data_IF_256509446981
#
_entry.id   IF_256509446981
#
_cell.length_a   1.000
_cell.length_b   1.000
_cell.length_c   1.000
_cell.angle_alpha   90.00
_cell.angle_beta   90.00
_cell.angle_gamma   90.00
#
_symmetry.space_group_name_H-M   'P 1'
#
loop_
_entity.id
_entity.type
_entity.pdbx_description
1 polymer ?
#
# COMPACT_ATOMS: atom_id res chain seq x y z
N UNK A 1 9.07 0.95 13.81
CA UNK A 1 8.00 0.86 14.15
C UNK A 1 8.45 0.03 15.98
N UNK A 2 6.95 -0.12 16.47
CA UNK A 2 7.29 -0.97 18.11
C UNK A 2 6.35 -1.67 17.23
N UNK A 3 6.38 -3.45 17.67
CA UNK A 3 5.90 -4.95 17.10
C UNK A 3 4.20 -4.88 17.14
N UNK A 4 3.66 -4.13 18.60
CA UNK A 4 2.49 -4.05 19.31
C UNK A 4 1.72 -2.73 17.96
N UNK A 5 2.55 -1.77 16.92
CA UNK A 5 1.78 -0.83 16.30
C UNK A 5 1.67 -1.40 14.92
N UNK A 6 1.62 -2.57 14.58
CA UNK A 6 1.49 -3.22 13.19
C UNK A 6 0.08 -3.96 13.51
N UNK A 7 -0.38 -3.96 14.69
CA UNK A 7 -1.87 -4.66 15.06
C UNK A 7 -2.84 -3.40 15.60
N UNK A 8 -2.06 -2.70 16.09
CA UNK A 8 -2.39 -1.29 16.52
C UNK A 8 -2.87 -0.41 15.95
N UNK A 9 -2.59 -0.09 14.11
CA UNK A 9 -2.84 0.79 13.22
C UNK A 9 -3.93 0.71 12.41
N UNK A 10 -3.47 -0.78 12.02
CA UNK A 10 -5.16 -0.90 11.35
C UNK A 10 -6.56 -1.12 12.31
N UNK A 11 -6.25 -1.45 13.87
CA UNK A 11 -7.49 -1.29 14.52
C UNK A 11 -7.99 0.17 14.93
N UNK A 12 -7.44 1.15 15.09
CA UNK A 12 -7.48 2.66 15.00
C UNK A 12 -7.83 2.98 13.96
N UNK A 13 -7.43 2.30 13.04
CA UNK A 13 -8.51 3.30 11.31
C UNK A 13 -9.83 2.33 11.47
N UNK A 14 -9.88 0.64 11.75
CA UNK A 14 -11.67 0.81 11.58
C UNK A 14 -12.43 1.21 12.72
N UNK A 15 -11.67 1.96 14.27
CA UNK A 15 -12.44 2.53 14.91
C UNK A 15 -12.70 3.67 14.33
N UNK A 16 -11.80 4.57 13.56
CA UNK A 16 -12.50 5.65 12.51
C UNK A 16 -13.45 5.38 11.72
N UNK A 17 -14.03 4.14 10.89
CA UNK A 17 -14.68 3.75 10.02
C UNK A 17 -16.07 3.59 10.96
N UNK A 18 -16.20 2.76 12.53
CA UNK A 18 -16.77 2.48 12.97
C UNK A 18 -17.40 3.80 13.72
N UNK A 19 -17.27 4.98 14.10
CA UNK A 19 -17.24 6.08 14.41
C UNK A 19 -17.90 7.07 13.10
N UNK A 20 -17.81 6.92 11.84
CA UNK A 20 -18.44 7.42 10.99
C UNK A 20 -19.69 6.57 10.46
N UNK A 21 -19.44 5.40 10.78
CA UNK A 21 -20.72 4.85 10.52
C UNK A 21 -22.02 4.79 11.79
N UNK A 22 -21.72 5.16 12.56
CA UNK A 22 -21.97 5.12 13.87
C UNK A 22 -22.72 7.44 14.22
N UNK A 23 -21.65 7.76 12.84
CA UNK A 23 -22.30 9.47 12.57
C UNK A 23 -21.28 10.46 13.78
N UNK A 24 -20.77 9.80 14.43
CA UNK A 24 -19.94 10.46 15.66
C UNK A 24 -18.87 11.67 14.92
N UNK A 25 -19.08 11.38 13.82
CA UNK A 25 -17.49 12.90 13.52
C UNK A 25 -18.37 14.18 12.70
N UNK A 26 -18.37 15.15 13.31
CA UNK A 26 -19.23 15.96 13.55
C UNK A 26 -18.87 16.51 11.82
N UNK A 27 -17.89 16.72 11.43
CA UNK A 27 -17.24 17.51 10.13
C UNK A 27 -17.59 16.20 8.69
N UNK A 28 -17.75 15.14 9.02
CA UNK A 28 -18.30 14.14 8.12
C UNK A 28 -19.91 13.10 8.47
N UNK A 29 -20.38 14.16 8.83
CA UNK A 29 -21.69 13.96 9.48
C UNK A 29 -22.46 12.82 7.96
N UNK A 30 -22.38 13.60 6.93
CA UNK A 30 -22.72 13.49 5.66
C UNK A 30 -21.65 12.54 4.69
N UNK A 31 -20.97 12.10 5.35
CA UNK A 31 -19.89 11.18 4.39
C UNK A 31 -21.00 9.24 4.80
N UNK A 32 -20.26 8.56 3.66
CA UNK A 32 -20.95 7.23 4.13
C UNK A 32 -19.53 6.75 4.13
N UNK A 33 -19.78 5.82 5.16
CA UNK A 33 -18.61 4.46 5.82
C UNK A 33 -18.60 3.33 4.65
N UNK A 34 -19.63 3.43 3.86
CA UNK A 34 -19.60 2.10 2.28
C UNK A 34 -18.99 2.82 1.34
N UNK A 35 -18.23 2.07 0.74
CA UNK A 35 -17.52 2.38 -0.24
C UNK A 35 -16.54 3.16 -0.25
N UNK A 36 -15.62 3.30 0.69
CA UNK A 36 -14.43 4.13 1.50
C UNK A 36 -13.18 3.53 0.40
N UNK A 37 -12.08 4.39 0.16
CA UNK A 37 -11.36 4.14 -0.42
C UNK A 37 -10.39 5.26 0.68
N UNK A 38 -9.46 4.07 0.88
CA UNK A 38 -8.54 3.76 2.02
C UNK A 38 -7.01 4.87 1.00
N UNK A 39 -6.14 5.77 1.84
CA UNK A 39 -5.13 5.12 0.99
C UNK A 39 -4.13 5.80 1.99
N UNK A 40 -2.59 5.39 1.79
CA UNK A 40 -1.65 5.37 3.19
C UNK A 40 -0.35 5.16 2.32
N UNK A 41 0.54 5.68 3.46
CA UNK A 41 1.85 5.99 2.60
C UNK A 41 2.66 5.29 3.60
N UNK A 42 3.79 5.03 2.85
CA UNK A 42 4.75 4.17 3.88
C UNK A 42 4.04 3.12 4.82
N UNK A 43 4.34 3.17 6.30
CA UNK A 43 3.75 2.20 7.45
C UNK A 43 1.78 2.35 7.36
N UNK A 44 1.55 3.43 7.20
CA UNK A 44 0.25 3.83 6.97
C UNK A 44 0.11 2.74 5.40
N UNK A 45 0.66 3.27 4.01
CA UNK A 45 0.34 1.94 3.20
C UNK A 45 -0.18 0.34 3.46
N UNK A 46 0.96 -0.10 4.53
CA UNK A 46 0.95 -1.30 5.19
C UNK A 46 -0.11 -1.62 5.90
N UNK A 47 -0.49 -0.53 6.59
CA UNK A 47 -1.42 -1.11 7.37
C UNK A 47 -3.07 -1.21 6.36
N UNK A 48 -2.96 0.21 5.34
CA UNK A 48 -4.30 -0.19 4.13
C UNK A 48 -3.96 -1.77 3.41
N UNK A 49 -2.74 -1.80 3.44
CA UNK A 49 -3.15 -3.26 3.03
C UNK A 49 -3.49 -4.80 3.31
N UNK A 50 -3.04 -4.15 4.88
CA UNK A 50 -3.81 -5.41 5.57
C UNK A 50 -5.27 -4.93 5.97
N UNK A 51 -6.30 -3.77 5.79
CA UNK A 51 -7.29 -3.78 5.50
C UNK A 51 -8.01 -4.30 4.33
N UNK A 52 -6.75 -4.28 3.30
CA UNK A 52 -7.66 -4.71 2.39
C UNK A 52 -7.33 -6.37 1.79
N UNK A 53 -7.30 -6.71 2.81
CA UNK A 53 -6.64 -8.30 3.28
C UNK A 53 -5.51 -8.67 2.99
N UNK A 54 -4.58 -8.18 3.13
CA UNK A 54 -3.21 -8.83 2.92
C UNK A 54 -3.02 -9.20 4.77
N UNK A 55 -2.30 -10.50 4.56
CA UNK A 55 -2.10 -11.62 5.61
C UNK A 55 -0.85 -11.22 5.74
N UNK A 56 -0.33 -11.42 7.18
CA UNK A 56 1.05 -11.73 7.64
C UNK A 56 1.47 -13.01 7.76
N UNK A 57 1.44 -14.19 6.42
CA UNK A 57 1.78 -15.49 6.62
C UNK A 57 2.96 -16.17 6.81
N UNK A 58 3.92 -16.85 7.50
CA UNK A 58 5.27 -17.30 7.44
C UNK A 58 5.66 -17.52 5.91
N UNK A 59 6.95 -17.04 5.55
CA UNK A 59 7.20 -17.25 4.30
C UNK A 59 9.17 -17.35 5.13
N UNK A 60 9.80 -18.38 4.31
CA UNK A 60 11.08 -18.54 3.90
C UNK A 60 12.22 -17.28 4.09
N UNK A 61 11.19 -16.05 3.66
CA UNK A 61 11.77 -14.95 3.67
C UNK A 61 11.91 -14.24 4.55
N UNK A 62 11.61 -14.54 6.19
CA UNK A 62 11.28 -13.99 7.35
C UNK A 62 12.44 -14.44 7.96
N UNK A 63 13.36 -15.89 7.58
CA UNK A 63 14.67 -16.26 7.78
C UNK A 63 15.69 -15.22 7.56
N UNK A 64 15.56 -14.44 6.80
CA UNK A 64 16.35 -13.23 6.24
C UNK A 64 16.64 -11.92 7.37
N UNK A 65 15.79 -12.35 8.52
CA UNK A 65 16.06 -11.08 9.44
C UNK A 65 17.05 -11.85 10.27
N UNK A 66 17.36 -12.79 10.42
CA UNK A 66 18.35 -13.45 10.78
C UNK A 66 19.84 -13.30 10.43
N UNK A 67 20.04 -12.77 9.24
CA UNK A 67 20.63 -12.56 8.25
C UNK A 67 21.09 -10.98 8.03
N UNK A 68 22.04 -10.63 8.73
CA UNK A 68 22.52 -9.33 9.08
C UNK A 68 23.13 -8.81 7.28
N UNK A 69 24.14 -9.95 6.41
CA UNK A 69 24.07 -9.79 5.08
C UNK A 69 23.67 -10.30 4.09
N UNK A 70 21.86 -10.42 4.39
CA UNK A 70 21.33 -10.90 3.11
C UNK A 70 21.49 -10.14 1.88
N UNK A 71 21.92 -10.14 0.51
CA UNK A 71 21.95 -9.51 0.38
C UNK A 71 20.78 -8.27 -0.42
N UNK A 72 19.45 -8.85 -0.33
CA UNK A 72 18.16 -8.23 -0.38
C UNK A 72 17.92 -7.25 0.60
N UNK A 73 19.08 -7.01 1.84
CA UNK A 73 18.77 -6.39 3.08
C UNK A 73 18.74 -4.76 2.43
N UNK A 74 17.56 -4.32 2.60
CA UNK A 74 17.41 -2.59 3.07
C UNK A 74 16.32 -2.15 3.76
N UNK A 75 16.83 -0.78 4.05
CA UNK A 75 16.02 -0.06 5.20
C UNK A 75 14.93 -0.35 5.57
N UNK A 76 13.77 -0.69 4.36
CA UNK A 76 12.36 -1.32 4.77
C UNK A 76 12.29 -2.66 5.58
N UNK A 77 13.35 -3.61 5.16
CA UNK A 77 13.26 -4.64 5.44
C UNK A 77 13.73 -4.92 7.07
N UNK A 78 14.98 -3.77 7.74
CA UNK A 78 15.36 -3.37 8.47
C UNK A 78 14.04 -3.43 9.66
N UNK A 79 12.94 -2.19 9.06
CA UNK A 79 11.89 -1.96 9.84
C UNK A 79 10.98 -2.85 10.00
N UNK A 80 10.80 -3.33 8.63
CA UNK A 80 9.77 -4.92 8.13
C UNK A 80 9.99 -5.92 9.69
N UNK A 81 11.49 -6.38 9.98
CA UNK A 81 11.69 -7.16 10.66
C UNK A 81 11.71 -6.87 12.30
N UNK A 82 11.33 -5.62 12.52
CA UNK A 82 11.10 -5.26 14.16
C UNK A 82 9.84 -5.42 14.19
N UNK A 83 8.71 -5.36 13.38
CA UNK A 83 7.56 -5.84 13.53
C UNK A 83 6.95 -7.53 13.52
N UNK A 84 7.94 -8.40 12.85
CA UNK A 84 7.72 -9.57 12.45
C UNK A 84 6.49 -10.10 13.76
N UNK A 85 7.29 -9.93 14.90
CA UNK A 85 6.95 -11.25 15.98
C UNK A 85 5.72 -10.46 16.34
N UNK A 86 4.98 -9.15 15.58
CA UNK A 86 3.13 -9.36 16.08
C UNK A 86 2.92 -9.46 15.02
N UNK A 87 3.30 -9.86 13.91
CA UNK A 87 2.31 -10.41 12.75
C UNK A 87 1.81 -11.55 12.47
N UNK A 88 0.58 -11.86 12.31
CA UNK A 88 -0.08 -12.88 12.31
C UNK A 88 -0.67 -13.07 11.59
N UNK A 89 -1.24 -14.58 10.62
CA UNK A 89 -1.79 -15.03 9.33
C UNK A 89 -3.49 -14.50 9.38
N UNK A 90 -3.90 -13.59 10.49
CA UNK A 90 -5.44 -13.12 10.51
C UNK A 90 -5.51 -12.69 9.38
N UNK A 91 -6.68 -12.14 8.98
CA UNK A 91 -7.15 -11.51 8.20
C UNK A 91 -8.09 -9.82 8.87
N UNK A 92 -7.51 -8.97 8.44
CA UNK A 92 -7.85 -7.61 9.05
C UNK A 92 -8.64 -7.01 8.03
N UNK A 93 -9.22 -7.98 6.67
CA UNK A 93 -9.94 -7.09 5.89
C UNK A 93 -11.21 -6.59 6.74
N UNK A 94 -11.21 -4.75 6.16
CA UNK A 94 -12.54 -4.25 6.21
C UNK A 94 -13.67 -4.19 5.06
N UNK A 95 -14.74 -4.90 5.46
CA UNK A 95 -15.35 -5.15 4.20
C UNK A 95 -16.22 -4.09 3.60
N UNK A 96 -15.90 -2.65 4.45
CA UNK A 96 -16.39 -1.07 3.99
C UNK A 96 -15.39 -0.68 2.87
N UNK A 97 -14.14 -0.99 2.66
CA UNK A 97 -13.54 -1.08 1.84
C UNK A 97 -13.97 -1.03 0.31
N UNK A 98 -13.66 -0.26 -0.68
CA UNK A 98 -14.02 -0.60 -1.90
C UNK A 98 -13.23 -0.44 -2.74
N UNK A 99 -11.92 0.39 -1.97
CA UNK A 99 -10.16 0.47 -2.74
C UNK A 99 -9.32 0.82 -2.31
N UNK A 100 -7.95 0.26 -1.95
CA UNK A 100 -7.05 0.95 -1.52
C UNK A 100 -5.80 1.33 -2.73
N UNK A 101 -5.18 2.50 -1.76
CA UNK A 101 -3.89 3.50 -2.54
C UNK A 101 -2.85 3.14 -1.50
N UNK A 102 -2.14 2.51 -1.89
CA UNK A 102 -0.76 1.82 -1.02
C UNK A 102 0.79 2.58 -1.92
N UNK A 103 1.01 3.48 -0.94
CA UNK A 103 2.12 4.55 -1.86
C UNK A 103 3.29 4.48 -0.61
N UNK A 104 4.31 3.34 -1.87
CA UNK A 104 5.36 3.13 -0.69
C UNK A 104 5.34 2.36 0.16
N UNK A 105 4.89 1.33 0.44
CA UNK A 105 4.59 -0.22 1.20
C UNK A 105 5.48 -0.39 2.11
N UNK A 106 6.30 -0.57 3.14
CA UNK A 106 7.00 -1.86 3.40
C UNK A 106 6.34 -3.10 3.55
N UNK A 107 6.14 -3.85 2.57
CA UNK A 107 5.88 -4.60 2.23
C UNK A 107 6.38 -6.08 1.93
N UNK A 108 7.68 -5.88 0.99
CA UNK A 108 7.86 -7.31 0.35
C UNK A 108 8.02 -8.27 1.49
N UNK A 109 8.65 -8.43 2.81
CA UNK A 109 9.24 -9.83 3.55
C UNK A 109 7.88 -9.70 4.46
N UNK A 110 6.87 -8.33 5.38
CA UNK A 110 6.03 -9.12 6.33
C UNK A 110 4.66 -9.50 5.89
N UNK A 111 4.39 -9.05 4.59
CA UNK A 111 3.69 -9.64 3.65
C UNK A 111 3.91 -11.00 2.41
N UNK A 112 4.96 -11.26 2.43
CA UNK A 112 5.50 -12.04 1.70
C UNK A 112 4.67 -13.57 0.92
N UNK A 113 4.15 -13.74 2.25
CA UNK A 113 3.03 -15.35 1.99
C UNK A 113 1.83 -14.58 2.01
N UNK A 114 0.86 -13.64 1.76
CA UNK A 114 0.14 -13.50 2.09
C UNK A 114 -0.48 -12.02 1.24
N UNK A 115 -0.12 -11.57 0.16
CA UNK A 115 -0.65 -10.70 -0.85
C UNK A 115 -1.42 -11.35 -1.64
N UNK A 116 -1.38 -12.69 -1.54
CA UNK A 116 -2.44 -13.12 -2.97
C UNK A 116 -4.00 -13.25 -1.93
N UNK A 117 -4.19 -12.93 -0.98
CA UNK A 117 -5.53 -12.84 0.13
C UNK A 117 -5.82 -11.44 -0.37
N UNK A 118 -5.43 -10.60 -0.96
CA UNK A 118 -5.73 -9.54 -1.16
C UNK A 118 -7.63 -9.28 -2.17
N UNK A 119 -8.24 -8.82 -1.11
CA UNK A 119 -9.67 -9.13 -1.49
C UNK A 119 -10.36 -7.98 -2.16
N UNK A 120 -10.14 -6.68 -2.13
CA UNK A 120 -10.47 -5.38 -2.86
C UNK A 120 -9.13 -4.94 -3.68
N UNK A 121 -10.07 -3.72 -5.16
CA UNK A 121 -8.74 -3.28 -5.86
C UNK A 121 -7.69 -2.36 -4.71
N UNK A 122 -6.32 -2.90 -5.45
CA UNK A 122 -5.41 -1.71 -4.90
C UNK A 122 -4.58 -1.66 -6.10
N UNK A 123 -4.31 0.20 -6.07
CA UNK A 123 -3.34 0.58 -6.28
C UNK A 123 -1.83 1.10 -5.70
N UNK A 124 -1.07 0.34 -6.41
CA UNK A 124 0.28 0.38 -5.27
C UNK A 124 0.96 1.17 -6.08
N UNK A 125 1.51 2.33 -5.66
CA UNK A 125 2.29 3.36 -6.06
C UNK A 125 3.89 3.05 -5.28
N UNK A 126 5.21 3.57 -6.18
CA UNK A 126 6.53 3.23 -5.79
C UNK A 126 7.22 4.46 -6.47
N UNK A 127 8.14 4.51 -5.85
CA UNK A 127 9.29 5.40 -6.50
C UNK A 127 10.10 4.92 -6.95
N UNK A 128 10.51 5.26 -8.04
CA UNK A 128 12.05 4.88 -8.52
C UNK A 128 13.29 4.83 -7.71
N UNK A 129 13.46 6.13 -6.92
CA UNK A 129 14.53 6.77 -6.42
C UNK A 129 14.16 6.41 -4.77
N UNK A 130 13.00 5.85 -4.09
CA UNK A 130 13.00 5.54 -3.13
C UNK A 130 13.84 4.58 -2.56
N UNK A 131 14.79 5.31 -1.60
CA UNK A 131 15.81 4.45 -1.07
C UNK A 131 15.42 4.13 0.62
N UNK A 132 14.10 4.32 0.85
CA UNK A 132 13.08 3.75 2.44
C UNK A 132 12.76 2.81 1.68
N UNK A 133 12.13 2.70 0.75
CA UNK A 133 11.54 1.17 0.81
C UNK A 133 11.24 1.63 -0.55
N UNK A 134 12.45 0.73 -1.56
CA UNK A 134 13.11 0.66 -2.77
C UNK A 134 11.71 -0.18 -3.58
N UNK A 135 11.74 0.58 -4.31
CA UNK A 135 10.68 0.12 -5.45
C UNK A 135 10.36 -1.46 -6.23
N UNK A 136 12.23 -2.18 -6.11
CA UNK A 136 12.16 -3.22 -6.57
C UNK A 136 11.67 -4.60 -5.59
N UNK A 137 12.36 -4.57 -4.54
CA UNK A 137 12.00 -5.62 -3.53
C UNK A 137 10.52 -5.26 -2.45
N UNK A 138 9.96 -4.11 -2.57
CA UNK A 138 8.68 -3.67 -2.06
C UNK A 138 7.56 -2.76 -2.82
N UNK A 139 7.73 -2.72 -4.33
CA UNK A 139 6.53 -2.80 -5.57
C UNK A 139 6.74 -4.08 -6.41
N UNK A 140 7.54 -3.87 -7.14
CA UNK A 140 7.81 -4.54 -8.51
C UNK A 140 7.71 -6.30 -8.11
N UNK A 141 8.41 -6.70 -7.37
CA UNK A 141 8.56 -8.14 -6.83
C UNK A 141 7.42 -8.57 -5.79
N UNK A 142 7.00 -7.74 -4.98
CA UNK A 142 5.27 -8.20 -3.92
C UNK A 142 4.34 -8.13 -4.84
N UNK A 143 4.38 -7.26 -6.17
CA UNK A 143 3.27 -7.07 -6.82
C UNK A 143 2.79 -7.94 -7.66
N UNK A 144 4.16 -8.98 -8.31
CA UNK A 144 3.78 -10.50 -8.77
C UNK A 144 2.92 -11.37 -8.13
N UNK A 145 3.17 -10.95 -6.65
CA UNK A 145 2.55 -12.00 -5.58
C UNK A 145 0.72 -11.68 -5.57
N UNK A 146 0.03 -10.66 -5.64
CA UNK A 146 -1.34 -9.94 -5.75
C UNK A 146 -2.10 -10.95 -6.88
N UNK A 147 -3.26 -11.21 -6.43
CA UNK A 147 -4.07 -11.83 -7.03
C UNK A 147 -4.30 -11.29 -8.32
N UNK A 148 -4.94 -12.55 -9.37
CA UNK A 148 -5.57 -11.95 -10.48
C UNK A 148 -6.26 -11.03 -9.94
N UNK A 149 -6.70 -9.89 -10.99
CA UNK A 149 -8.07 -8.77 -10.70
C UNK A 149 -7.30 -7.31 -11.17
N UNK A 150 -8.12 -6.21 -10.56
CA UNK A 150 -7.93 -4.78 -11.10
C UNK A 150 -7.03 -4.12 -10.49
N UNK A 151 -6.15 -4.56 -9.46
CA UNK A 151 -4.23 -4.23 -9.15
C UNK A 151 -3.62 -3.45 -10.05
N UNK A 152 -3.07 -2.71 -9.41
CA UNK A 152 -2.15 -1.92 -10.59
C UNK A 152 -1.23 -1.36 -9.92
N UNK A 153 -0.07 -1.61 -10.30
CA UNK A 153 1.54 -1.17 -10.08
C UNK A 153 1.48 -0.05 -10.53
N UNK A 154 2.02 1.51 -9.76
CA UNK A 154 2.33 2.75 -10.62
C UNK A 154 3.97 3.02 -10.14
N UNK A 155 4.52 2.90 -11.20
CA UNK A 155 6.09 3.45 -10.62
C UNK A 155 6.20 5.13 -11.05
N UNK A 156 6.57 5.54 -10.22
CA UNK A 156 7.15 7.42 -10.71
C UNK A 156 8.54 7.72 -10.88
N UNK A 157 8.65 7.95 -11.72
CA UNK A 157 10.29 8.14 -12.33
C UNK A 157 10.41 9.41 -11.28
N UNK A 158 11.89 9.36 -10.89
CA UNK A 158 12.38 10.40 -9.80
C UNK A 158 11.38 10.22 -8.99
N UNK A 159 10.74 9.62 -8.41
CA UNK A 159 9.95 9.69 -6.85
C UNK A 159 10.85 9.18 -5.83
N UNK A 160 10.86 9.78 -4.81
CA UNK A 160 11.69 9.53 -3.51
C UNK A 160 10.65 8.83 -2.29
N UNK A 161 11.15 8.31 -1.40
CA UNK A 161 9.58 8.11 -0.35
C UNK A 161 9.55 9.80 0.23
N UNK A 162 9.91 10.53 0.19
CA UNK A 162 9.17 11.71 0.61
C UNK A 162 8.57 12.63 -0.55
N UNK A 163 8.71 12.66 -1.52
CA UNK A 163 7.80 13.57 -2.82
C UNK A 163 7.02 12.96 -3.49
N UNK A 164 6.48 11.62 -3.21
CA UNK A 164 5.52 10.66 -3.75
C UNK A 164 3.84 11.36 -3.02
N UNK A 165 3.98 11.71 -1.84
CA UNK A 165 2.92 12.07 -1.67
C UNK A 165 2.45 13.97 -1.78
N UNK A 166 3.76 14.47 -2.25
CA UNK A 166 3.29 15.80 -2.69
C UNK A 166 3.15 16.52 -3.77
N UNK A 167 1.79 17.10 -3.89
CA UNK A 167 1.90 17.42 -5.56
C UNK A 167 2.56 18.28 -6.17
N UNK A 168 3.92 18.67 -5.23
CA UNK A 168 5.02 20.25 -5.99
C UNK A 168 5.97 19.25 -6.65
N UNK A 169 6.72 17.69 -6.93
CA UNK A 169 7.23 17.45 -7.13
C UNK A 169 7.08 17.11 -9.31
N UNK A 170 8.13 16.65 -9.77
CA UNK A 170 7.68 17.17 -11.52
C UNK A 170 6.59 15.71 -12.20
N UNK A 171 6.42 14.99 -10.63
CA UNK A 171 5.33 14.06 -11.50
C UNK A 171 3.82 14.32 -10.73
N UNK A 172 4.02 15.38 -9.61
CA UNK A 172 2.66 15.44 -8.92
C UNK A 172 1.22 15.59 -9.51
N UNK A 173 1.33 16.47 -10.78
CA UNK A 173 0.21 16.57 -11.39
C UNK A 173 -0.69 15.40 -11.97
N UNK A 174 0.67 14.41 -12.45
CA UNK A 174 0.28 13.25 -13.20
C UNK A 174 -0.44 12.20 -11.91
N UNK A 175 0.17 11.85 -11.29
CA UNK A 175 0.05 11.21 -10.11
C UNK A 175 -1.44 11.33 -9.70
N UNK A 176 -1.83 12.65 -9.05
CA UNK A 176 -2.81 13.76 -8.29
C UNK A 176 -4.06 13.35 -9.24
N UNK A 177 -4.01 13.10 -10.33
CA UNK A 177 -5.00 13.11 -11.56
C UNK A 177 -5.44 11.69 -11.66
N UNK A 178 -4.11 10.34 -11.97
CA UNK A 178 -4.27 8.98 -11.77
C UNK A 178 -5.45 8.81 -10.27
N UNK A 179 -4.96 8.88 -9.16
CA UNK A 179 -5.33 8.61 -7.50
C UNK A 179 -6.51 9.23 -7.44
N UNK A 180 -7.00 10.75 -8.59
CA UNK A 180 -8.51 11.15 -8.46
C UNK A 180 -8.98 9.89 -9.15
N UNK A 181 -8.50 9.56 -10.73
CA UNK A 181 -9.10 8.66 -10.99
C UNK A 181 -9.84 7.13 -10.39
N UNK A 182 -8.58 6.33 -9.63
CA UNK A 182 -9.06 5.71 -9.38
C UNK A 182 -10.08 5.70 -7.89
N UNK A 183 -9.71 7.12 -7.14
CA UNK A 183 -10.77 7.12 -6.09
C UNK A 183 -12.39 7.15 -6.64
N UNK A 184 -12.75 7.90 -8.00
CA UNK A 184 -13.56 7.90 -8.63
C UNK A 184 -14.11 6.49 -8.94
N UNK A 185 -13.38 5.38 -9.00
CA UNK A 185 -13.50 4.04 -9.46
C UNK A 185 -13.53 4.33 -11.11
N UNK A 186 -12.99 5.02 -11.74
CA UNK A 186 -12.60 4.68 -13.11
C UNK A 186 -11.37 4.30 -13.34
N UNK A 187 -11.25 3.38 -14.44
CA UNK A 187 -10.37 2.51 -14.90
C UNK A 187 -9.21 3.57 -15.03
N UNK A 188 -7.91 2.77 -14.20
CA UNK A 188 -6.92 3.32 -14.73
C UNK A 188 -6.06 2.24 -15.30
N UNK A 189 -6.60 2.31 -16.81
CA UNK A 189 -5.68 1.29 -17.65
C UNK A 189 -4.42 2.33 -17.88
N UNK A 190 -4.02 1.56 -19.07
CA UNK A 190 -2.38 1.66 -20.26
C UNK A 190 -3.02 2.86 -20.85
N UNK A 191 -3.88 3.49 -21.24
CA UNK A 191 -4.66 4.33 -21.93
C UNK A 191 -5.90 5.55 -21.26
N UNK A 192 -5.48 5.40 -19.48
CA UNK A 192 -5.63 6.74 -19.34
C UNK A 192 -4.27 7.48 -19.84
N UNK A 193 -4.34 8.31 -20.81
CA UNK A 193 -3.33 9.10 -21.40
C UNK A 193 -3.24 10.10 -20.43
N UNK A 194 -2.62 10.13 -19.18
CA UNK A 194 -1.96 11.04 -18.31
C UNK A 194 -0.99 11.82 -19.33
N UNK A 195 -0.95 12.39 -19.90
CA UNK A 195 -0.56 13.30 -21.04
C UNK A 195 1.10 13.59 -20.14
N UNK A 196 1.77 12.70 -19.49
CA UNK A 196 3.55 13.36 -18.68
C UNK A 196 4.36 12.36 -19.50
N UNK A 197 4.85 12.66 -20.91
CA UNK A 197 5.74 12.08 -21.11
C UNK A 197 6.83 11.80 -19.84
N UNK A 198 6.86 12.24 -18.80
CA UNK A 198 7.96 12.22 -18.11
C UNK A 198 7.73 11.39 -16.45
N UNK A 199 7.01 10.89 -16.83
CA UNK A 199 7.25 10.12 -15.78
C UNK A 199 6.45 9.14 -14.74
N UNK A 200 5.53 8.34 -15.46
CA UNK A 200 4.99 7.20 -14.49
C UNK A 200 4.70 5.66 -15.91
N UNK A 201 4.96 5.06 -15.04
CA UNK A 201 5.25 3.24 -15.45
C UNK A 201 4.06 3.06 -15.12
N UNK A 202 2.71 2.23 -15.70
CA UNK A 202 1.83 1.84 -15.29
C UNK A 202 1.61 0.34 -15.35
N UNK A 203 1.76 -1.04 -14.29
CA UNK A 203 1.81 -2.28 -14.75
C UNK A 203 0.41 -2.67 -14.02
N UNK A 204 0.07 -3.92 -15.11
CA UNK A 204 -0.97 -4.88 -14.77
C UNK A 204 -0.78 -6.26 -14.42
N UNK A 205 -1.35 -6.76 -13.47
CA UNK A 205 -0.76 -8.12 -13.81
C UNK A 205 -2.27 -8.42 -14.93
N UNK A 206 -1.94 -9.37 -15.49
CA UNK A 206 -2.19 -9.97 -16.72
C UNK A 206 -3.36 -11.45 -16.03
#
# INVERSE_FOLDING_TARGET
PKPEEFLRRPAELKAVLDALEAREIPVAADASASDVVLIGHSWGATSTLQLAGARSVPDPLWQACQQSNHPSRNPSWVLQCGVLPAAGPESLLDSRLARAVAVSPPQGLVFAGGLKDLAIPVLLVSGSRDLVVPAQPEGIEPFARYPQGPHRLLIARNGTHFNLPSASGGNGGSLRALLLAWVKGNSVGPQAQVADPEGLDLYQLR
#
